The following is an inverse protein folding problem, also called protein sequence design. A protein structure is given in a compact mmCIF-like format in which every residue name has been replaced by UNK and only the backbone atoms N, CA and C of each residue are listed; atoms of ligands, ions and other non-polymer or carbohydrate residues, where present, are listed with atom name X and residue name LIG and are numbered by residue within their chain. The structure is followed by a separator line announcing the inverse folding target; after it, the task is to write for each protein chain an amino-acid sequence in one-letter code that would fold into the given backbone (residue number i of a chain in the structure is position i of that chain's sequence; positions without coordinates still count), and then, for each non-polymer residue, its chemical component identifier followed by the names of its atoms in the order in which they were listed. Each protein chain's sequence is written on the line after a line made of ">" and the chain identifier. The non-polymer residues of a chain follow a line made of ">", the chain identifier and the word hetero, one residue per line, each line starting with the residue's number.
data_IF_304476447373
#
_entry.id   IF_304476447373
#
_cell.length_a   1.000
_cell.length_b   1.000
_cell.length_c   1.000
_cell.angle_alpha   90.00
_cell.angle_beta   90.00
_cell.angle_gamma   90.00
#
_symmetry.space_group_name_H-M   'P 1'
#
loop_
_entity.id
_entity.type
_entity.pdbx_description
1 polymer ?
#
# COMPACT_ATOMS: atom_id res chain seq x y z
N UNK A 1 -2.27 -13.31 15.41
CA UNK A 1 -0.99 -11.85 15.47
C UNK A 1 -1.03 -11.57 16.90
N UNK A 2 -2.33 -11.70 18.06
CA UNK A 2 -2.54 -11.25 18.93
C UNK A 2 -1.26 -11.90 20.17
N UNK A 3 -1.43 -13.74 19.99
CA UNK A 3 -0.11 -14.11 20.56
C UNK A 3 1.14 -13.97 20.16
N UNK A 4 1.59 -13.70 19.05
CA UNK A 4 2.96 -13.31 18.08
C UNK A 4 3.47 -11.93 18.33
N UNK A 5 2.66 -10.69 19.27
CA UNK A 5 3.25 -9.64 19.80
C UNK A 5 4.52 -9.81 21.13
N UNK A 6 5.43 -8.78 20.51
CA UNK A 6 6.00 -8.46 20.82
C UNK A 6 6.04 -7.15 21.75
N UNK A 7 5.49 -6.21 21.53
CA UNK A 7 6.04 -4.89 21.74
C UNK A 7 4.61 -4.37 21.70
N UNK A 8 4.25 -3.12 22.20
CA UNK A 8 3.34 -2.06 22.52
C UNK A 8 3.44 -1.13 21.14
N UNK A 9 2.18 -0.26 21.00
CA UNK A 9 2.32 0.96 20.32
C UNK A 9 3.10 1.89 21.03
N UNK A 10 3.01 1.85 22.01
CA UNK A 10 3.64 2.72 23.21
C UNK A 10 3.72 2.21 24.65
N UNK A 11 4.74 2.98 25.34
CA UNK A 11 4.52 2.18 26.44
C UNK A 11 5.84 2.60 27.61
N UNK A 12 6.95 3.60 26.97
CA UNK A 12 8.34 3.75 27.12
C UNK A 12 9.05 2.99 26.94
N UNK A 13 10.22 3.00 27.66
CA UNK A 13 11.52 1.87 27.30
C UNK A 13 11.26 0.70 27.88
N UNK A 14 11.35 -0.80 26.61
CA UNK A 14 11.43 -1.89 27.15
C UNK A 14 9.74 -2.58 26.88
N UNK A 15 8.57 -1.57 26.55
CA UNK A 15 7.64 -2.07 25.99
C UNK A 15 7.08 -1.17 24.64
N UNK A 16 7.62 0.11 24.23
CA UNK A 16 7.04 0.65 22.85
C UNK A 16 8.13 -0.05 22.41
N UNK A 17 7.63 -0.15 20.51
CA UNK A 17 8.31 -0.69 19.08
C UNK A 17 9.54 -0.20 19.19
N UNK A 18 9.69 1.29 19.12
CA UNK A 18 11.67 1.51 19.28
C UNK A 18 12.09 0.99 20.01
N UNK A 19 11.52 1.32 21.55
CA UNK A 19 12.28 1.07 22.78
C UNK A 19 13.66 2.41 23.09
N UNK A 20 12.96 3.59 22.28
CA UNK A 20 13.31 5.23 23.13
C UNK A 20 12.83 6.03 23.62
N UNK A 21 11.83 5.36 24.19
CA UNK A 21 10.76 6.35 25.34
C UNK A 21 9.57 6.71 24.29
N UNK A 22 8.87 7.14 25.26
CA UNK A 22 7.36 7.88 25.17
C UNK A 22 7.04 9.42 24.01
N UNK A 23 8.76 10.00 23.96
CA UNK A 23 8.53 10.78 22.83
C UNK A 23 9.12 10.70 21.31
N UNK A 24 9.18 9.04 21.41
CA UNK A 24 9.21 8.21 20.21
C UNK A 24 8.77 7.18 19.74
N UNK A 25 7.39 6.98 19.82
CA UNK A 25 6.22 6.05 19.88
C UNK A 25 5.04 6.74 19.44
N UNK A 26 4.08 5.66 19.21
CA UNK A 26 2.55 5.55 18.66
C UNK A 26 1.64 6.07 20.01
N UNK A 27 2.36 7.34 20.39
CA UNK A 27 1.55 7.67 21.66
C UNK A 27 0.49 8.96 20.71
N UNK A 28 -0.55 8.23 21.15
CA UNK A 28 -1.48 8.72 20.86
C UNK A 28 -2.61 7.87 20.06
N UNK A 29 -1.95 7.35 19.51
CA UNK A 29 -3.02 5.91 18.71
C UNK A 29 -4.02 5.72 19.21
N UNK A 30 -4.84 5.38 17.91
CA UNK A 30 -6.31 5.34 18.37
C UNK A 30 -7.05 4.88 17.44
N UNK A 31 -6.14 3.82 17.11
CA UNK A 31 -7.10 2.63 16.03
C UNK A 31 -6.96 1.19 16.76
N UNK A 32 -6.79 1.23 17.91
CA UNK A 32 -6.98 -0.23 18.55
C UNK A 32 -8.78 -0.86 18.32
N UNK A 33 -8.86 -2.19 17.97
CA UNK A 33 -10.16 -2.59 17.85
C UNK A 33 -10.44 -2.59 16.50
N UNK A 34 -11.64 -3.14 16.56
CA UNK A 34 -11.88 -3.00 14.48
C UNK A 34 -12.14 -1.84 14.05
N UNK A 35 -11.15 -1.71 12.79
CA UNK A 35 -11.14 -0.59 11.92
C UNK A 35 -11.02 -1.08 10.57
N UNK A 36 -11.67 -0.37 9.91
CA UNK A 36 -11.51 -0.14 8.62
C UNK A 36 -10.74 0.29 7.22
N UNK A 37 -10.10 0.04 6.45
CA UNK A 37 -9.26 0.60 5.83
C UNK A 37 -9.31 0.96 4.08
N UNK A 38 -9.31 1.60 3.69
CA UNK A 38 -10.21 0.97 2.21
C UNK A 38 -10.81 0.08 1.90
N UNK A 39 -11.72 0.10 2.75
CA UNK A 39 -12.57 -1.36 2.10
C UNK A 39 -12.16 -2.40 3.11
N UNK A 40 -11.17 -2.78 3.56
CA UNK A 40 -10.19 -4.16 4.30
C UNK A 40 -10.29 -3.66 5.61
N UNK A 41 -11.36 -5.05 6.23
CA UNK A 41 -11.05 -5.27 7.88
C UNK A 41 -10.20 -5.20 8.94
N UNK A 42 -9.67 -4.64 9.43
CA UNK A 42 -9.06 -5.23 11.05
C UNK A 42 -9.14 -5.04 12.18
N UNK A 43 -8.74 -6.39 12.67
CA UNK A 43 -8.88 -6.57 14.56
C UNK A 43 -7.59 -5.86 14.89
N UNK A 44 -7.25 -4.51 15.21
CA UNK A 44 -5.85 -4.13 15.83
C UNK A 44 -6.01 -4.41 17.51
N UNK A 45 -5.08 -5.04 17.86
CA UNK A 45 -4.79 -5.07 19.06
C UNK A 45 -4.77 -4.15 20.17
N UNK A 46 -6.00 -4.11 21.04
CA UNK A 46 -6.19 -2.93 22.41
C UNK A 46 -5.03 -3.87 23.16
N UNK A 47 -4.31 -2.87 23.03
CA UNK A 47 -2.86 -3.06 23.57
C UNK A 47 -3.02 -3.26 25.88
N UNK A 48 -3.72 -2.56 25.87
CA UNK A 48 -4.00 -2.96 27.57
C UNK A 48 -4.52 -4.34 27.71
N UNK A 49 -5.10 -4.81 26.56
CA UNK A 49 -6.33 -6.37 26.89
C UNK A 49 -4.77 -7.57 26.23
N UNK A 50 -3.85 -7.09 25.80
CA UNK A 50 -3.09 -7.91 25.46
C UNK A 50 -1.24 -8.06 26.44
N UNK A 51 -1.40 -7.42 27.72
CA UNK A 51 -0.15 -7.71 28.19
C UNK A 51 0.97 -6.53 27.88
N UNK A 52 0.40 -5.41 27.53
CA UNK A 52 0.80 -4.02 26.78
C UNK A 52 1.58 -4.16 25.91
N UNK A 53 1.26 -5.70 25.05
CA UNK A 53 1.85 -5.86 23.42
C UNK A 53 1.14 -5.76 22.26
N UNK A 54 1.13 -4.91 21.17
CA UNK A 54 0.18 -4.78 20.15
C UNK A 54 0.82 -5.17 18.57
N UNK A 55 2.17 -4.61 18.70
CA UNK A 55 2.95 -5.26 17.60
C UNK A 55 3.94 -6.50 17.63
N UNK A 56 3.82 -6.84 16.31
CA UNK A 56 5.15 -7.85 16.61
C UNK A 56 6.69 -6.83 15.82
N UNK A 57 7.23 -6.52 16.93
CA UNK A 57 8.93 -6.33 16.96
C UNK A 57 9.91 -6.76 15.96
N UNK A 58 10.24 -7.02 14.76
CA UNK A 58 11.20 -7.43 14.50
C UNK A 58 13.02 -6.79 13.81
N UNK A 59 13.50 -7.22 14.77
CA UNK A 59 15.46 -5.99 14.86
C UNK A 59 16.42 -7.67 14.77
N UNK A 60 17.45 -7.23 13.91
CA UNK A 60 18.58 -7.99 14.28
C UNK A 60 19.05 -7.93 16.14
N UNK A 61 19.41 -9.38 16.01
CA UNK A 61 20.16 -9.27 17.49
C UNK A 61 21.06 -8.49 17.89
N UNK A 62 22.09 -8.29 16.61
CA UNK A 62 23.30 -7.60 17.18
C UNK A 62 23.02 -5.98 17.21
N UNK A 63 21.92 -5.47 17.39
CA UNK A 63 20.97 -4.27 17.48
C UNK A 63 19.83 -3.81 19.14
N UNK A 64 19.75 -4.87 19.13
CA UNK A 64 18.65 -5.32 19.74
C UNK A 64 19.20 -5.97 21.13
N UNK A 65 18.86 -5.47 22.39
CA UNK A 65 19.60 -5.98 23.30
C UNK A 65 18.25 -6.23 24.18
N UNK A 66 16.80 -6.00 23.96
CA UNK A 66 15.63 -6.31 24.40
C UNK A 66 15.05 -7.48 24.02
N UNK A 67 14.40 -7.94 24.84
CA UNK A 67 13.50 -9.53 24.66
C UNK A 67 12.19 -8.73 23.82
N UNK A 68 11.69 -7.58 23.31
CA UNK A 68 10.81 -7.07 22.37
C UNK A 68 10.43 -6.90 21.47
N UNK A 69 12.00 -8.10 21.11
CA UNK A 69 11.60 -7.53 18.96
C UNK A 69 12.79 -9.32 19.28
N UNK A 70 12.20 -9.43 17.50
CA UNK A 70 12.60 -11.45 17.75
C UNK A 70 13.03 -10.87 16.06
N UNK A 71 14.14 -11.62 15.84
CA UNK A 71 14.76 -11.73 14.21
C UNK A 71 13.70 -12.28 13.44
N UNK A 72 12.60 -13.16 13.61
CA UNK A 72 11.95 -13.60 12.72
C UNK A 72 10.06 -14.12 13.51
N UNK A 73 9.41 -14.46 12.61
CA UNK A 73 8.28 -14.84 13.18
C UNK A 73 7.39 -15.49 11.97
N UNK A 74 6.54 -16.73 12.47
CA UNK A 74 6.04 -17.21 11.59
C UNK A 74 4.01 -16.77 11.78
N UNK A 75 4.11 -16.06 10.62
CA UNK A 75 2.30 -16.04 11.27
C UNK A 75 1.50 -17.56 10.70
N UNK A 76 0.91 -18.14 10.95
CA UNK A 76 -0.08 -18.66 10.82
C UNK A 76 -1.32 -17.95 9.97
N UNK A 77 -1.32 -18.81 8.54
CA UNK A 77 -2.48 -18.43 7.61
C UNK A 77 -3.51 -19.36 7.46
N UNK A 78 -3.22 -20.41 7.28
CA UNK A 78 -4.02 -21.76 6.98
C UNK A 78 -5.02 -21.91 5.77
N UNK A 79 -5.00 -21.13 4.99
CA UNK A 79 -6.29 -20.50 3.79
C UNK A 79 -5.68 -20.48 2.90
N UNK A 80 -6.39 -20.65 1.59
CA UNK A 80 -6.09 -20.15 0.15
C UNK A 80 -6.55 -18.79 0.06
N UNK A 81 -5.56 -18.06 -0.67
CA UNK A 81 -5.49 -16.79 -0.71
C UNK A 81 -5.33 -16.32 -1.42
N UNK A 82 -5.67 -15.01 -2.24
CA UNK A 82 -5.07 -14.61 -3.28
C UNK A 82 -3.70 -13.53 -2.61
N UNK A 83 -3.96 -13.04 -1.56
CA UNK A 83 -2.66 -12.19 -0.83
C UNK A 83 -3.28 -11.74 0.48
N UNK A 84 -2.82 -10.98 1.15
CA UNK A 84 -2.95 -10.38 2.47
C UNK A 84 -2.30 -9.04 2.36
N UNK A 85 -3.35 -8.14 3.16
CA UNK A 85 -3.07 -6.93 3.19
C UNK A 85 -2.23 -6.65 4.71
N UNK A 86 -1.17 -6.32 4.92
CA UNK A 86 -0.27 -6.28 6.16
C UNK A 86 -0.12 -4.54 6.35
N UNK A 87 -0.60 -4.37 7.50
CA UNK A 87 0.19 -2.91 8.23
C UNK A 87 1.46 -3.12 8.61
N UNK A 88 2.27 -2.54 7.98
CA UNK A 88 3.58 -2.41 8.57
C UNK A 88 4.38 -1.38 8.15
N UNK A 89 5.40 -0.95 9.44
CA UNK A 89 6.23 0.42 8.89
C UNK A 89 7.37 -0.09 9.12
N UNK A 90 8.80 0.36 8.82
CA UNK A 90 9.79 0.02 9.14
C UNK A 90 10.40 1.43 9.95
N UNK A 91 11.52 1.20 11.10
CA UNK A 91 12.23 2.73 11.78
C UNK A 91 14.00 2.10 11.35
N UNK A 92 14.35 3.27 11.41
CA UNK A 92 16.00 3.09 10.50
C UNK A 92 15.99 2.79 9.36
N UNK A 93 15.45 2.63 8.61
CA UNK A 93 15.26 2.00 6.93
C UNK A 93 16.00 2.61 6.42
N UNK A 94 17.61 2.73 6.14
CA UNK A 94 18.84 3.56 5.66
C UNK A 94 19.15 2.32 4.11
N UNK A 95 18.66 1.06 4.34
CA UNK A 95 19.32 0.09 3.53
C UNK A 95 18.62 -0.33 2.77
N UNK A 96 18.71 -1.01 1.44
CA UNK A 96 17.34 -1.45 0.19
C UNK A 96 16.88 -2.68 0.91
N UNK A 97 17.33 -3.38 0.91
CA UNK A 97 16.61 -4.70 1.92
C UNK A 97 16.33 -4.91 3.10
N UNK A 98 15.65 -4.38 3.79
CA UNK A 98 15.54 -4.46 5.32
C UNK A 98 14.98 -5.85 6.13
N UNK A 99 14.08 -6.29 5.19
CA UNK A 99 13.54 -7.49 5.80
C UNK A 99 12.84 -8.83 4.14
N UNK A 100 12.77 -10.10 4.96
CA UNK A 100 12.16 -10.86 3.68
C UNK A 100 11.09 -11.02 4.77
N UNK A 101 10.22 -11.51 3.28
CA UNK A 101 8.89 -12.54 3.64
C UNK A 101 8.80 -13.61 3.16
N UNK A 102 8.43 -14.81 3.69
CA UNK A 102 8.19 -15.92 3.00
C UNK A 102 7.04 -16.71 2.95
N UNK A 103 6.44 -16.59 1.90
CA UNK A 103 5.30 -17.16 1.70
C UNK A 103 5.47 -18.87 1.93
N UNK A 104 4.91 -19.46 2.64
CA UNK A 104 5.31 -20.74 2.93
C UNK A 104 3.30 -22.00 2.49
N UNK A 105 3.80 -22.30 1.65
CA UNK A 105 2.76 -23.33 1.75
C UNK A 105 2.57 -24.65 1.88
N UNK A 106 1.40 -25.21 2.36
CA UNK A 106 1.04 -26.73 3.04
C UNK A 106 1.75 -27.83 2.16
N UNK A 107 2.04 -27.28 0.55
CA UNK A 107 2.88 -28.29 0.50
C UNK A 107 4.25 -28.46 0.54
N UNK A 108 4.45 -27.61 1.67
CA UNK A 108 5.89 -26.84 2.02
C UNK A 108 6.95 -26.63 0.88
N UNK A 109 6.54 -26.14 -0.27
CA UNK A 109 6.82 -25.07 -1.41
C UNK A 109 6.95 -24.10 -0.54
N UNK A 110 7.73 -22.94 -1.27
CA UNK A 110 8.19 -21.61 -0.52
C UNK A 110 8.41 -20.52 -1.93
N UNK A 111 7.93 -19.63 -1.59
CA UNK A 111 8.43 -18.02 -2.18
C UNK A 111 8.48 -17.16 -1.56
N UNK A 112 9.58 -16.32 -1.88
CA UNK A 112 10.50 -15.01 -0.76
C UNK A 112 10.43 -14.13 -1.76
N UNK A 113 10.17 -12.67 -1.23
CA UNK A 113 10.11 -11.57 -1.49
C UNK A 113 10.90 -10.94 -0.19
N UNK A 114 11.79 -10.19 -0.64
CA UNK A 114 12.90 -8.98 -0.43
C UNK A 114 12.10 -8.00 0.10
N UNK A 115 11.74 -7.05 1.27
CA UNK A 115 11.09 -6.21 1.62
C UNK A 115 11.94 -4.68 1.30
N UNK A 116 12.10 -4.00 0.87
CA UNK A 116 12.75 -3.02 -0.03
C UNK A 116 11.84 -1.68 1.00
N UNK A 117 12.64 -1.00 1.51
CA UNK A 117 12.44 1.05 2.24
C UNK A 117 12.31 1.01 0.75
N UNK A 118 10.81 1.99 1.00
CA UNK A 118 10.09 3.27 -0.23
C UNK A 118 9.80 2.14 -1.57
N UNK A 119 9.34 0.97 -0.87
CA UNK A 119 8.56 0.28 -2.02
C UNK A 119 7.67 -0.60 -1.25
N UNK A 120 7.76 -1.91 -0.41
CA UNK A 120 7.35 -2.80 -0.07
C UNK A 120 6.73 -2.36 1.65
N UNK A 121 7.46 -1.53 1.85
CA UNK A 121 7.57 -0.80 3.24
C UNK A 121 8.21 0.50 3.45
N UNK A 122 7.30 1.10 3.99
CA UNK A 122 8.32 3.11 4.56
C UNK A 122 8.25 2.67 5.86
N UNK A 123 9.29 4.10 6.25
CA UNK A 123 9.93 4.39 7.06
C UNK A 123 8.67 4.87 7.69
N UNK A 124 8.12 5.10 9.28
CA UNK A 124 7.19 5.48 9.88
C UNK A 124 7.14 6.64 10.47
N UNK A 125 8.58 7.19 10.25
CA UNK A 125 8.95 9.16 10.03
C UNK A 125 9.26 9.23 8.64
N UNK A 126 7.92 10.02 8.23
CA UNK A 126 7.22 10.72 7.09
C UNK A 126 6.50 10.33 6.50
N UNK A 127 5.66 10.87 5.00
CA UNK A 127 4.84 10.30 4.62
C UNK A 127 4.80 9.38 3.19
N UNK A 128 5.31 8.24 3.37
CA UNK A 128 5.74 8.05 2.22
C UNK A 128 5.00 6.75 1.73
N UNK A 129 4.11 6.72 0.72
CA UNK A 129 3.28 6.01 0.23
C UNK A 129 3.28 5.68 -1.39
N UNK A 130 2.80 4.48 -1.64
CA UNK A 130 2.20 3.63 -3.02
C UNK A 130 0.79 3.25 -3.33
N UNK A 131 0.22 3.41 -4.62
CA UNK A 131 -0.77 2.56 -5.12
C UNK A 131 -1.07 1.70 -4.27
N UNK A 132 -0.08 0.29 -3.88
CA UNK A 132 0.08 -0.43 -3.37
C UNK A 132 0.47 -0.53 -1.50
N UNK A 133 0.77 0.71 -1.04
CA UNK A 133 1.26 0.67 0.35
C UNK A 133 0.65 1.97 0.93
N UNK A 134 -0.72 2.76 1.08
CA UNK A 134 -0.50 3.64 0.91
C UNK A 134 -0.97 3.79 2.43
N UNK A 135 -0.84 5.57 2.66
CA UNK A 135 -1.19 5.70 4.32
C UNK A 135 -2.69 5.65 4.92
N UNK A 136 -2.81 4.47 5.82
CA UNK A 136 -3.95 4.79 6.60
C UNK A 136 -4.01 5.51 7.99
N UNK A 137 -2.87 6.11 8.27
CA UNK A 137 -2.71 6.99 9.48
C UNK A 137 -2.03 7.53 9.70
N UNK A 138 -2.18 8.95 10.50
CA UNK A 138 -1.10 9.87 10.39
C UNK A 138 -0.71 10.44 11.86
N UNK A 139 0.09 10.88 12.26
CA UNK A 139 -0.17 11.36 13.98
C UNK A 139 1.51 12.01 14.11
N UNK A 140 1.99 12.41 15.29
CA UNK A 140 2.94 12.94 16.32
C UNK A 140 4.04 12.50 16.52
N UNK A 141 5.05 12.57 17.23
CA UNK A 141 5.35 12.34 18.16
C UNK A 141 5.86 13.99 18.49
N UNK A 142 6.10 14.06 20.10
CA UNK A 142 7.41 15.08 20.44
C UNK A 142 9.09 15.30 19.84
N UNK A 143 9.15 14.09 19.39
CA UNK A 143 10.34 14.44 18.32
C UNK A 143 10.61 14.18 17.01
N UNK A 144 9.77 13.82 16.61
CA UNK A 144 9.21 14.42 15.06
C UNK A 144 8.89 15.47 14.68
N UNK A 145 7.79 16.14 15.77
CA UNK A 145 7.84 17.40 15.18
C UNK A 145 8.14 18.34 15.88
N UNK A 146 9.40 18.38 16.82
CA UNK A 146 10.30 19.21 16.81
C UNK A 146 11.20 19.38 15.49
N UNK A 147 11.37 18.27 14.79
CA UNK A 147 12.09 18.20 13.29
C UNK A 147 10.94 18.23 12.18
N UNK A 148 9.86 18.86 12.22
CA UNK A 148 8.60 19.46 11.49
C UNK A 148 7.90 17.97 10.51
N UNK A 149 8.38 16.58 11.12
CA UNK A 149 7.87 15.80 10.31
C UNK A 149 6.54 14.68 11.23
N UNK A 150 5.70 14.29 10.37
CA UNK A 150 4.87 13.12 10.49
C UNK A 150 4.86 12.32 10.35
N UNK A 151 4.27 11.43 11.49
CA UNK A 151 4.72 9.85 11.74
C UNK A 151 3.45 9.21 10.52
N UNK A 152 3.36 8.38 9.82
CA UNK A 152 2.85 7.38 9.75
C UNK A 152 2.40 5.92 9.94
N UNK A 153 1.44 5.16 9.50
CA UNK A 153 1.04 3.86 9.53
C UNK A 153 0.88 3.69 7.64
N UNK A 154 1.22 2.45 7.09
CA UNK A 154 0.91 2.14 6.02
C UNK A 154 0.32 0.61 5.81
N UNK A 155 -0.13 0.41 4.83
CA UNK A 155 -1.31 -0.62 4.52
C UNK A 155 -0.35 -1.62 3.27
N UNK A 156 0.01 -2.45 3.49
CA UNK A 156 0.75 -2.58 2.25
C UNK A 156 0.08 -4.35 1.80
N UNK A 157 -0.63 -4.08 0.33
CA UNK A 157 -1.07 -5.11 -0.68
C UNK A 157 -0.38 -5.90 -1.15
N UNK A 158 0.03 -7.01 -0.32
CA UNK A 158 0.71 -8.21 -0.67
C UNK A 158 0.69 -9.46 -1.10
N UNK A 159 0.70 -9.59 -2.74
CA UNK A 159 -0.39 -10.84 -3.65
C UNK A 159 0.72 -11.80 -3.22
N UNK A 160 -0.04 -12.75 -3.37
CA UNK A 160 -0.05 -14.36 -3.37
C UNK A 160 1.28 -14.24 -4.93
N UNK A 161 2.57 -15.32 -4.57
CA UNK A 161 2.30 -15.43 -6.00
C UNK A 161 1.65 -16.78 -6.81
N UNK A 162 0.89 -17.80 -5.79
CA UNK A 162 1.08 -18.75 -6.04
C UNK A 162 -0.57 -18.94 -5.57
N UNK A 163 -1.53 -18.27 -6.06
CA UNK A 163 -3.29 -17.87 -5.26
C UNK A 163 -3.75 -19.11 -5.10
N UNK A 164 -3.61 -20.31 -5.92
CA UNK A 164 -4.71 -21.27 -6.08
C UNK A 164 -3.56 -22.60 -4.58
N UNK A 165 -2.35 -22.12 -4.81
CA UNK A 165 -2.07 -23.03 -2.79
C UNK A 165 -2.53 -22.39 -1.50
N UNK A 166 -2.69 -23.47 -0.97
CA UNK A 166 -2.94 -23.26 0.70
C UNK A 166 -2.11 -23.14 1.15
N UNK A 167 -1.93 -21.32 1.36
CA UNK A 167 -0.76 -20.91 2.44
C UNK A 167 -1.21 -21.58 3.64
N UNK A 168 0.46 -22.10 4.74
CA UNK A 168 0.75 -22.33 5.77
C UNK A 168 0.77 -21.39 6.51
N UNK A 169 1.59 -20.46 6.20
CA UNK A 169 2.06 -19.65 7.10
C UNK A 169 2.59 -18.42 6.24
N UNK A 170 2.90 -16.95 6.92
CA UNK A 170 4.11 -16.16 6.54
C UNK A 170 5.05 -16.57 7.22
N UNK A 171 6.12 -16.06 6.75
CA UNK A 171 7.18 -15.97 7.73
C UNK A 171 8.02 -14.74 7.51
N UNK A 172 8.19 -13.94 8.27
CA UNK A 172 8.97 -12.56 8.48
C UNK A 172 10.27 -12.30 9.10
N UNK A 173 10.78 -12.38 8.49
CA UNK A 173 12.65 -12.28 8.79
C UNK A 173 13.31 -10.85 8.88
N UNK A 174 13.65 -10.11 9.91
CA UNK A 174 14.65 -8.78 9.60
C UNK A 174 15.65 -9.03 8.88
N UNK A 175 16.46 -8.85 8.02
CA UNK A 175 17.79 -9.06 6.84
C UNK A 175 18.57 -8.08 7.29
N UNK A 176 18.44 -6.63 7.96
CA UNK A 176 18.88 -5.54 8.33
C UNK A 176 19.53 -5.53 9.44
N UNK A 177 20.98 -5.11 9.48
CA UNK A 177 21.47 -4.77 11.01
C UNK A 177 20.85 -3.55 11.51
N UNK A 178 20.41 -2.85 11.29
CA UNK A 178 20.50 -1.39 11.57
C UNK A 178 18.95 -1.05 11.76
N UNK A 179 17.71 -1.19 10.65
CA UNK A 179 16.43 -1.08 10.57
C UNK A 179 15.66 -2.04 11.86
N UNK A 180 14.63 -2.08 12.37
CA UNK A 180 13.61 -2.38 13.12
C UNK A 180 12.14 -2.43 12.08
N UNK A 181 11.38 -3.32 11.72
CA UNK A 181 10.22 -3.56 11.38
C UNK A 181 9.02 -3.94 12.51
N UNK A 182 8.29 -3.28 12.24
CA UNK A 182 6.55 -3.43 12.75
C UNK A 182 6.02 -3.53 12.40
N UNK A 183 4.97 -4.79 12.33
CA UNK A 183 3.95 -5.46 11.69
C UNK A 183 2.80 -5.76 12.72
N UNK A 184 1.80 -4.58 12.42
CA UNK A 184 0.88 -3.91 13.30
C UNK A 184 -0.48 -5.34 12.78
N UNK A 185 -0.93 -5.33 12.04
CA UNK A 185 -2.24 -6.53 11.59
C UNK A 185 -1.83 -7.33 10.33
N UNK A 186 -2.79 -8.10 10.26
CA UNK A 186 -2.63 -8.96 8.99
C UNK A 186 -4.16 -9.16 8.60
N UNK A 187 -4.86 -9.26 7.61
CA UNK A 187 -5.35 -9.52 7.33
C UNK A 187 -5.72 -10.33 5.74
N UNK A 188 -6.22 -11.77 5.93
CA UNK A 188 -6.19 -12.22 4.52
C UNK A 188 -7.56 -12.14 3.69
N UNK A 189 -6.95 -11.69 2.28
CA UNK A 189 -7.49 -11.33 0.92
C UNK A 189 -7.98 -12.14 -0.18
N UNK A 190 -9.53 -12.80 -1.00
CA UNK A 190 -9.83 -12.65 -1.72
C UNK A 190 -9.93 -11.55 -2.64
N UNK A 191 -9.09 -11.26 -3.58
CA UNK A 191 -9.75 -10.54 -4.63
C UNK A 191 -10.51 -10.24 -5.55
N UNK A 192 -11.24 -11.73 -5.20
CA UNK A 192 -12.40 -12.21 -6.75
C UNK A 192 -12.08 -11.97 -7.85
N UNK A 193 -10.82 -12.29 -8.50
CA UNK A 193 -10.23 -11.85 -9.76
C UNK A 193 -9.91 -10.21 -10.06
N UNK A 194 -10.55 -9.32 -9.35
CA UNK A 194 -9.95 -8.04 -9.49
C UNK A 194 -8.35 -8.03 -8.62
N UNK A 195 -7.98 -6.70 -9.34
CA UNK A 195 -6.65 -6.02 -8.51
C UNK A 195 -6.78 -6.12 -7.29
N UNK A 196 -5.60 -5.85 -6.74
CA UNK A 196 -5.69 -5.00 -5.20
C UNK A 196 -5.79 -3.96 -5.31
N UNK A 197 -6.33 -3.58 -4.49
CA UNK A 197 -7.08 -1.83 -4.49
C UNK A 197 -7.87 -1.29 -5.50
N UNK A 198 -7.88 -1.71 -6.77
CA UNK A 198 -8.27 -1.17 -7.50
C UNK A 198 -10.00 -0.94 -7.81
N UNK A 199 -10.54 -1.89 -7.28
CA UNK A 199 -11.79 -1.75 -6.67
C UNK A 199 -12.59 -0.64 -5.53
N UNK A 200 -11.45 -0.01 -4.66
CA UNK A 200 -11.72 0.36 -3.67
C UNK A 200 -10.99 1.41 -4.05
N UNK A 201 -10.71 1.78 -4.97
CA UNK A 201 -10.25 2.82 -5.24
C UNK A 201 -11.30 3.64 -5.96
N UNK A 202 -12.26 2.98 -6.73
CA UNK A 202 -13.42 3.62 -7.49
C UNK A 202 -14.23 3.81 -6.21
N UNK A 203 -14.62 3.37 -4.92
CA UNK A 203 -14.87 3.99 -3.87
C UNK A 203 -14.96 4.81 -3.18
N UNK A 204 -13.63 5.21 -2.84
CA UNK A 204 -12.90 6.12 -1.86
C UNK A 204 -12.92 7.63 -2.97
N UNK A 205 -13.42 7.98 -4.36
CA UNK A 205 -13.54 8.57 -4.51
C UNK A 205 -15.22 8.94 -5.83
N UNK A 206 -16.19 7.96 -5.04
CA UNK A 206 -16.98 7.91 -5.32
C UNK A 206 -17.49 9.17 -4.18
N UNK A 207 -17.85 10.51 -4.91
CA UNK A 207 -18.34 11.19 -4.37
C UNK A 207 -19.87 10.95 -4.35
N UNK A 208 -20.79 11.37 -3.25
CA UNK A 208 -21.87 11.12 -3.20
C UNK A 208 -22.60 11.74 -4.84
N UNK A 209 -22.85 10.25 -5.68
CA UNK A 209 -22.90 9.96 -6.65
C UNK A 209 -24.61 10.09 -7.31
N UNK A 210 -25.40 10.30 -6.27
CA UNK A 210 -27.00 9.99 -6.31
C UNK A 210 -26.95 11.50 -7.19
N UNK A 211 -26.86 12.27 -7.14
CA UNK A 211 -27.10 13.19 -8.14
C UNK A 211 -26.25 12.94 -9.68
N UNK A 212 -25.29 12.25 -9.72
CA UNK A 212 -24.54 12.14 -10.71
C UNK A 212 -25.46 11.39 -12.09
N UNK A 213 -24.96 11.92 -13.30
CA UNK A 213 -25.74 11.25 -14.09
C UNK A 213 -24.30 10.20 -14.63
N UNK A 214 -24.85 8.97 -14.82
CA UNK A 214 -23.87 8.09 -15.86
C UNK A 214 -24.02 8.19 -17.59
N UNK A 215 -22.88 8.83 -18.14
CA UNK A 215 -22.70 9.40 -19.23
C UNK A 215 -22.61 8.26 -20.14
N UNK A 216 -23.44 6.98 -21.20
CA UNK A 216 -23.08 6.35 -21.84
C UNK A 216 -22.89 6.78 -23.38
N UNK A 217 -22.46 5.45 -23.91
CA UNK A 217 -22.04 6.20 -25.69
C UNK A 217 -23.42 6.87 -25.94
N UNK A 218 -24.56 6.23 -26.02
CA UNK A 218 -26.21 6.87 -25.76
C UNK A 218 -25.95 8.46 -26.06
N UNK A 219 -25.54 8.78 -25.06
CA UNK A 219 -25.66 10.07 -24.40
C UNK A 219 -24.64 10.98 -25.24
N UNK A 220 -23.96 10.29 -25.64
CA UNK A 220 -23.09 11.35 -26.64
C UNK A 220 -23.27 11.65 -27.78
N UNK A 221 -24.23 10.54 -28.65
CA UNK A 221 -24.68 10.79 -29.81
C UNK A 221 -25.84 11.95 -29.28
N UNK A 222 -26.38 12.33 -28.44
CA UNK A 222 -27.47 13.36 -28.45
C UNK A 222 -26.60 14.39 -27.90
N UNK A 223 -25.54 14.71 -27.64
CA UNK A 223 -24.35 16.03 -27.71
C UNK A 223 -24.70 16.61 -29.05
N UNK A 224 -24.36 15.65 -30.28
CA UNK A 224 -24.20 16.07 -31.67
C UNK A 224 -25.21 17.45 -31.72
N UNK A 225 -24.53 18.79 -32.49
CA UNK A 225 -25.54 19.58 -32.34
C UNK A 225 -26.19 20.16 -31.15
N UNK A 226 -25.70 19.93 -30.02
CA UNK A 226 -25.62 20.76 -29.24
C UNK A 226 -24.01 22.13 -28.72
N UNK A 227 -24.07 22.84 -27.98
CA UNK A 227 -22.69 23.09 -27.90
C UNK A 227 -21.76 22.66 -26.91
N UNK A 228 -21.70 21.55 -26.90
CA UNK A 228 -20.72 20.37 -26.14
C UNK A 228 -20.44 19.59 -27.24
N UNK A 229 -20.93 19.65 -28.59
CA UNK A 229 -20.90 18.80 -29.74
C UNK A 229 -19.51 19.23 -30.60
N UNK A 230 -18.33 18.54 -30.02
CA UNK A 230 -16.82 19.19 -30.50
C UNK A 230 -17.02 18.16 -31.91
N UNK A 231 -17.43 17.50 -32.22
CA UNK A 231 -17.59 16.71 -33.50
C UNK A 231 -17.16 17.08 -34.76
N UNK A 232 -17.71 18.27 -34.67
CA UNK A 232 -16.91 19.20 -36.43
C UNK A 232 -15.06 19.49 -35.99
N UNK A 233 -14.60 19.00 -35.37
CA UNK A 233 -12.95 19.45 -34.89
C UNK A 233 -12.53 18.08 -35.41
N UNK A 234 -13.46 16.84 -35.74
CA UNK A 234 -12.80 15.55 -36.01
C UNK A 234 -13.09 15.59 -37.30
N UNK A 235 -11.84 15.21 -37.94
CA UNK A 235 -12.41 14.92 -39.27
C UNK A 235 -12.03 13.36 -39.44
N UNK A 236 -12.84 13.01 -39.72
CA UNK A 236 -13.27 11.61 -40.49
C UNK A 236 -12.75 11.01 -41.52
N UNK A 237 -12.48 11.68 -42.54
CA UNK A 237 -12.31 11.37 -44.14
C UNK A 237 -10.82 10.48 -43.95
N UNK A 238 -10.80 9.48 -45.01
CA UNK A 238 -9.17 9.32 -45.22
C UNK A 238 -8.64 9.98 -45.91
N UNK A 239 -7.51 10.67 -45.46
CA UNK A 239 -6.58 11.34 -45.79
C UNK A 239 -5.27 10.85 -46.33
N UNK A 240 -5.38 9.16 -46.17
CA UNK A 240 -4.37 8.83 -46.46
C UNK A 240 -2.81 8.25 -45.54
N UNK A 241 -1.62 8.41 -46.08
CA UNK A 241 -0.22 7.91 -45.14
C UNK A 241 -0.26 9.51 -44.84
N UNK A 242 0.56 9.71 -43.99
CA UNK A 242 0.90 11.20 -43.08
C UNK A 242 2.64 11.08 -43.66
N UNK A 243 2.83 12.17 -44.54
CA UNK A 243 4.55 12.29 -44.93
C UNK A 243 4.75 13.43 -44.54
N UNK A 244 5.93 14.11 -44.41
CA UNK A 244 6.97 15.16 -43.93
C UNK A 244 7.08 16.34 -45.73
N UNK A 245 6.38 17.41 -45.55
CA UNK A 245 6.97 18.21 -46.44
C UNK A 245 7.45 19.39 -46.08
N UNK A 246 8.53 19.97 -46.20
CA UNK A 246 9.17 21.24 -45.36
C UNK A 246 8.95 20.48 -44.09
N UNK A 247 8.06 21.98 -43.23
CA UNK A 247 8.34 21.57 -41.83
C UNK A 247 7.28 21.01 -41.22
N UNK A 248 6.28 20.56 -42.45
CA UNK A 248 4.89 20.17 -42.02
C UNK A 248 4.78 18.79 -42.22
N UNK A 249 3.65 18.24 -41.34
CA UNK A 249 3.23 16.93 -41.67
C UNK A 249 2.11 17.43 -42.58
N UNK A 250 1.90 16.32 -43.74
CA UNK A 250 0.44 16.40 -44.36
C UNK A 250 0.31 15.48 -44.79
N UNK A 251 -0.88 14.94 -45.20
CA UNK A 251 -1.55 14.19 -45.35
C UNK A 251 -1.23 13.58 -47.35
N UNK A 252 -1.36 12.61 -47.41
CA UNK A 252 -1.63 12.10 -48.87
C UNK A 252 -2.32 12.91 -50.11
N UNK A 253 -3.38 13.62 -49.42
CA UNK A 253 -4.13 14.60 -50.46
C UNK A 253 -3.33 16.10 -50.08
N UNK A 254 -2.60 16.06 -49.40
CA UNK A 254 -2.07 17.35 -49.03
C UNK A 254 -2.96 18.50 -48.26
N UNK A 255 -3.57 17.46 -47.23
CA UNK A 255 -4.09 18.23 -46.32
C UNK A 255 -3.07 18.55 -45.13
N UNK A 256 -3.10 19.44 -44.12
CA UNK A 256 -1.78 19.35 -42.70
C UNK A 256 -2.76 18.50 -42.13
N UNK A 257 -1.50 17.78 -41.18
CA UNK A 257 -1.94 16.80 -40.29
C UNK A 257 -1.47 18.05 -38.99
N UNK A 258 -2.85 17.86 -38.44
CA UNK A 258 -2.65 18.16 -36.64
C UNK A 258 -3.01 16.73 -35.86
N UNK A 259 -2.27 16.56 -35.26
CA UNK A 259 -2.20 15.49 -33.73
C UNK A 259 -2.44 16.20 -32.60
N UNK A 260 -3.38 15.91 -32.09
CA UNK A 260 -3.76 15.87 -30.26
C UNK A 260 -3.19 14.60 -29.94
N UNK A 261 -2.72 14.73 -28.44
CA UNK A 261 -2.48 13.61 -28.27
C UNK A 261 -2.47 13.96 -26.32
N UNK A 262 -2.69 13.14 -25.69
CA UNK A 262 -3.08 12.78 -24.21
C UNK A 262 -1.68 11.92 -23.84
N UNK A 263 -1.09 12.13 -22.84
CA UNK A 263 -0.22 11.31 -22.24
C UNK A 263 -0.93 10.90 -20.78
N UNK A 264 -1.44 9.56 -20.98
CA UNK A 264 -2.20 8.93 -19.69
C UNK A 264 -0.72 8.33 -18.99
N UNK A 265 -0.10 8.77 -17.79
CA UNK A 265 0.85 7.59 -17.45
C UNK A 265 -0.57 6.85 -16.11
N UNK A 266 -0.59 5.78 -16.74
CA UNK A 266 -0.81 4.75 -15.62
C UNK A 266 0.17 4.44 -14.89
N UNK A 267 0.13 5.02 -13.50
CA UNK A 267 0.82 4.34 -12.36
C UNK A 267 0.34 3.41 -11.69
#
# INVERSE_FOLDING_TARGET
>A
IRSLATSGYYGGSGVGWTNQGSDNELTGFDLEGEQEFFGVPFDMIVQAENDNKSVIGLRSEKVATSRQFVQSVSIPINLTVDGLYIIHNAAWGTTKNIAKYTWVYADETTEEVNIDINKQIYEWWGLGESAVNPIIWQGETPEASAMGIKISLNMFAFANPEPTKKVKELKCEITSDVAACMIVAVTAADFGGKGMFMAERENIYSPDTDDWYAYTLADLKEMIGTPLDVSYLIDTKDHGKVTVKGDDFVFADGTKANFWGVNINAY
#
